data_IF_834661234700
#
_entry.id   IF_834661234700
#
_cell.length_a   1.000
_cell.length_b   1.000
_cell.length_c   1.000
_cell.angle_alpha   90.00
_cell.angle_beta   90.00
_cell.angle_gamma   90.00
#
_symmetry.space_group_name_H-M   'P 1'
#
loop_
_entity.id
_entity.type
_entity.pdbx_description
1 polymer ?
#
# COMPACT_ATOMS: atom_id res chain seq x y z
N UNK A 1 5.45 16.64 -24.49
CA UNK A 1 5.60 15.58 -25.68
C UNK A 1 5.74 15.69 -27.02
N UNK A 2 5.30 16.96 -27.56
CA UNK A 2 4.97 17.03 -29.12
C UNK A 2 6.09 16.28 -29.83
N UNK A 3 7.71 17.37 -29.70
CA UNK A 3 8.54 16.69 -30.85
C UNK A 3 8.84 15.26 -30.43
N UNK A 4 8.36 14.74 -29.69
CA UNK A 4 8.91 13.27 -29.60
C UNK A 4 8.14 12.14 -30.54
N UNK A 5 6.84 12.98 -30.14
CA UNK A 5 5.84 11.85 -30.97
C UNK A 5 6.10 12.52 -32.40
N UNK A 6 6.10 13.38 -32.64
CA UNK A 6 6.89 14.35 -34.49
C UNK A 6 7.89 13.15 -34.68
N UNK A 7 8.86 12.89 -33.78
CA UNK A 7 10.06 12.47 -34.21
C UNK A 7 9.51 10.65 -34.64
N UNK A 8 8.77 10.07 -33.95
CA UNK A 8 8.36 8.64 -33.63
C UNK A 8 7.55 8.59 -34.68
N UNK A 9 6.67 9.13 -35.25
CA UNK A 9 5.71 9.33 -36.32
C UNK A 9 6.34 9.00 -37.70
N UNK A 10 7.70 10.38 -37.69
CA UNK A 10 8.25 10.02 -39.45
C UNK A 10 9.20 8.58 -39.24
N UNK A 11 9.49 8.29 -37.66
CA UNK A 11 10.37 7.09 -38.10
C UNK A 11 9.84 5.82 -38.33
N UNK A 12 8.49 5.55 -37.97
CA UNK A 12 7.37 4.73 -38.18
C UNK A 12 7.02 4.84 -39.76
N UNK A 13 7.53 5.73 -40.36
CA UNK A 13 6.93 5.94 -42.08
C UNK A 13 5.67 6.16 -41.82
N UNK A 14 4.32 6.79 -40.79
CA UNK A 14 3.12 7.09 -40.53
C UNK A 14 2.76 8.76 -41.47
N UNK A 15 3.78 9.19 -41.11
CA UNK A 15 4.15 10.59 -41.61
C UNK A 15 5.44 10.50 -42.66
N UNK A 16 5.51 11.54 -43.59
CA UNK A 16 6.44 11.87 -44.30
C UNK A 16 7.24 12.98 -43.86
N UNK A 17 6.74 14.16 -43.55
CA UNK A 17 7.04 14.98 -42.96
C UNK A 17 6.50 15.92 -40.91
N UNK A 18 7.59 16.70 -40.94
CA UNK A 18 6.99 17.35 -40.07
C UNK A 18 5.33 17.93 -40.00
N UNK A 19 5.56 18.93 -41.30
CA UNK A 19 3.75 19.43 -41.37
C UNK A 19 2.83 18.72 -41.63
N UNK A 20 2.93 17.56 -41.94
CA UNK A 20 1.82 16.52 -41.90
C UNK A 20 1.40 16.06 -40.35
N UNK A 21 3.01 15.54 -40.00
CA UNK A 21 2.52 15.25 -38.25
C UNK A 21 1.59 16.02 -37.41
N UNK A 22 2.26 17.54 -37.44
CA UNK A 22 1.79 18.56 -36.51
C UNK A 22 0.12 18.65 -36.94
N UNK A 23 -0.27 18.15 -37.89
CA UNK A 23 -1.98 18.49 -38.73
C UNK A 23 -2.50 17.11 -38.38
N UNK A 24 -1.59 16.05 -37.88
CA UNK A 24 -2.11 14.57 -37.98
C UNK A 24 -2.20 14.57 -36.05
N UNK A 25 -1.22 15.61 -34.96
CA UNK A 25 -1.91 15.39 -33.54
C UNK A 25 -2.53 16.72 -33.37
N UNK A 26 -2.85 17.82 -34.28
CA UNK A 26 -3.95 18.50 -34.40
C UNK A 26 -5.20 17.69 -34.53
N UNK A 27 -5.76 16.60 -35.02
CA UNK A 27 -7.12 15.80 -35.11
C UNK A 27 -6.88 15.13 -34.58
N UNK A 28 -5.78 14.97 -33.07
CA UNK A 28 -6.02 13.62 -32.54
C UNK A 28 -6.73 12.22 -32.99
N UNK A 29 -5.67 11.86 -33.88
CA UNK A 29 -6.08 10.85 -34.34
C UNK A 29 -5.33 9.14 -33.54
N UNK A 30 -6.24 8.06 -33.48
CA UNK A 30 -5.82 7.63 -32.66
C UNK A 30 -4.02 6.91 -32.81
N UNK A 31 -3.82 7.00 -34.12
CA UNK A 31 -2.34 6.49 -33.97
C UNK A 31 -1.48 7.33 -33.72
N UNK A 32 -1.65 8.67 -33.00
CA UNK A 32 -0.72 9.58 -32.41
C UNK A 32 -1.22 8.95 -31.16
N UNK A 33 -2.36 8.45 -30.21
CA UNK A 33 -2.48 8.05 -29.12
C UNK A 33 -1.56 7.18 -28.52
N UNK A 34 -1.40 6.14 -29.87
CA UNK A 34 -0.97 4.84 -29.89
C UNK A 34 0.82 5.54 -29.64
N UNK A 35 0.93 5.96 -30.30
CA UNK A 35 2.73 6.88 -30.50
C UNK A 35 2.70 7.37 -29.23
N UNK A 36 2.01 8.58 -28.71
CA UNK A 36 1.91 9.16 -27.24
C UNK A 36 2.29 7.97 -26.30
N UNK A 37 1.56 6.92 -26.14
CA UNK A 37 1.80 6.03 -25.10
C UNK A 37 3.09 5.51 -25.29
N UNK A 38 3.69 5.06 -26.71
CA UNK A 38 5.19 4.40 -26.49
C UNK A 38 6.24 5.48 -26.09
N UNK A 39 6.17 6.84 -26.28
CA UNK A 39 6.82 8.13 -26.15
C UNK A 39 7.25 8.36 -24.58
N UNK A 40 5.79 8.08 -23.94
CA UNK A 40 5.50 8.45 -22.65
C UNK A 40 6.44 7.09 -21.48
N UNK A 41 6.14 6.02 -22.03
CA UNK A 41 6.67 4.98 -21.22
C UNK A 41 8.12 4.79 -20.83
N UNK A 42 8.61 4.71 -19.47
CA UNK A 42 9.81 4.92 -19.28
C UNK A 42 9.63 6.41 -18.98
N UNK A 43 9.25 7.65 -19.67
CA UNK A 43 9.81 8.81 -19.41
C UNK A 43 9.25 9.41 -18.34
N UNK A 44 10.31 10.26 -17.45
CA UNK A 44 9.57 10.68 -16.09
C UNK A 44 9.44 12.09 -16.15
N UNK A 45 8.23 12.36 -15.61
CA UNK A 45 7.71 13.73 -15.59
C UNK A 45 7.92 14.56 -14.08
N UNK A 46 7.79 15.87 -13.70
CA UNK A 46 7.68 16.76 -12.54
C UNK A 46 6.74 17.24 -12.53
N UNK A 47 6.04 17.06 -11.45
CA UNK A 47 4.61 17.90 -11.19
C UNK A 47 5.54 18.95 -9.79
N UNK A 48 4.92 20.03 -9.76
CA UNK A 48 5.31 21.27 -8.80
C UNK A 48 4.28 21.98 -8.53
N UNK A 49 3.81 21.86 -7.02
CA UNK A 49 2.87 23.04 -6.69
C UNK A 49 3.55 24.47 -6.16
N UNK A 50 2.71 25.63 -6.63
CA UNK A 50 3.17 26.56 -6.16
C UNK A 50 2.34 27.09 -4.58
N UNK A 51 2.98 27.71 -3.56
CA UNK A 51 4.15 28.03 -3.44
C UNK A 51 5.29 26.68 -2.97
N UNK A 52 6.35 26.81 -3.66
CA UNK A 52 6.98 25.71 -3.65
C UNK A 52 7.96 25.86 -2.06
N UNK A 53 7.84 24.52 -0.87
CA UNK A 53 8.33 25.40 0.79
C UNK A 53 9.53 24.60 0.78
N UNK A 54 9.39 23.46 0.13
CA UNK A 54 10.72 22.65 0.24
C UNK A 54 11.31 21.72 -1.04
N UNK A 55 11.61 21.06 -0.93
CA UNK A 55 12.53 20.08 -2.22
C UNK A 55 10.75 19.16 -2.33
N UNK A 56 10.32 18.48 -1.49
CA UNK A 56 9.35 18.01 -1.86
C UNK A 56 8.01 18.16 -2.23
N UNK A 57 7.92 19.35 -2.29
CA UNK A 57 7.06 20.17 -3.07
C UNK A 57 6.72 20.64 -4.73
N UNK A 58 8.13 19.52 -5.69
CA UNK A 58 8.28 19.24 -6.72
C UNK A 58 8.87 17.61 -6.45
N UNK A 59 8.26 16.88 -6.93
CA UNK A 59 8.57 15.22 -7.31
C UNK A 59 8.66 14.68 -8.50
N UNK A 60 8.98 13.89 -9.10
CA UNK A 60 9.17 13.22 -10.37
C UNK A 60 7.82 11.71 -10.49
N UNK A 61 7.21 11.25 -11.28
CA UNK A 61 6.15 10.41 -11.33
C UNK A 61 6.29 9.98 -12.98
N UNK A 62 5.75 8.98 -12.96
CA UNK A 62 5.99 8.01 -14.09
C UNK A 62 4.15 8.46 -14.98
N UNK A 63 4.41 9.56 -16.03
CA UNK A 63 2.96 9.83 -16.54
C UNK A 63 1.93 8.53 -16.78
N UNK A 64 0.90 8.17 -16.69
CA UNK A 64 -0.59 7.30 -17.30
C UNK A 64 -1.37 8.06 -17.99
N UNK A 65 -1.26 7.54 -19.01
CA UNK A 65 -2.80 8.56 -20.34
C UNK A 65 -3.95 8.23 -19.45
N UNK A 66 -4.95 9.20 -19.28
CA UNK A 66 -5.89 8.78 -18.19
C UNK A 66 -7.17 10.17 -19.24
N UNK A 67 -8.54 9.61 -19.57
CA UNK A 67 -9.54 10.28 -20.38
C UNK A 67 -9.63 11.47 -19.20
N UNK A 68 -9.30 12.95 -19.93
CA UNK A 68 -10.15 14.17 -19.04
C UNK A 68 -9.34 15.59 -18.73
N UNK A 69 -9.41 16.08 -18.40
CA UNK A 69 -8.43 17.06 -18.53
C UNK A 69 -7.57 17.32 -16.87
N UNK A 70 -7.93 16.36 -16.34
CA UNK A 70 -7.38 17.39 -14.70
C UNK A 70 -6.27 16.08 -14.60
N UNK A 71 -5.30 16.29 -13.64
CA UNK A 71 -4.21 15.62 -13.39
C UNK A 71 -5.03 14.68 -12.13
N UNK A 72 -4.21 13.64 -12.38
CA UNK A 72 -4.56 12.59 -11.50
C UNK A 72 -3.47 12.41 -10.78
N UNK A 73 -3.77 12.94 -9.16
CA UNK A 73 -2.34 12.79 -8.00
C UNK A 73 -2.81 11.97 -6.94
N UNK A 74 -1.53 10.85 -6.77
CA UNK A 74 -1.62 9.95 -5.14
C UNK A 74 -1.89 10.53 -3.93
N UNK A 75 -3.05 9.93 -3.26
CA UNK A 75 -3.38 10.48 -2.59
C UNK A 75 -2.41 10.47 -1.56
N UNK A 76 -1.14 9.70 -1.03
CA UNK A 76 -0.48 9.86 0.11
C UNK A 76 1.22 10.95 -0.59
N UNK A 77 0.87 11.68 -1.60
CA UNK A 77 1.64 12.56 -1.96
C UNK A 77 0.93 13.93 -2.05
N UNK A 78 -0.41 13.96 -1.35
CA UNK A 78 -0.59 15.51 -0.92
C UNK A 78 0.16 15.95 0.12
N UNK A 79 0.01 15.58 1.31
CA UNK A 79 0.95 16.35 2.25
C UNK A 79 2.21 16.49 2.13
N UNK A 80 2.98 16.02 1.24
CA UNK A 80 4.10 16.65 0.66
C UNK A 80 3.89 17.69 0.01
N UNK A 81 2.97 18.04 -1.00
CA UNK A 81 2.43 19.34 -1.89
C UNK A 81 1.46 20.13 -1.28
N UNK A 82 1.81 19.74 -0.18
CA UNK A 82 0.21 20.99 0.71
C UNK A 82 -0.92 21.04 -0.49
N UNK A 83 -1.50 19.93 -0.94
CA UNK A 83 -2.25 19.85 -1.93
C UNK A 83 -3.70 19.12 -1.39
N UNK A 84 -4.86 19.72 -1.62
CA UNK A 84 -6.16 19.74 -1.65
C UNK A 84 -6.82 19.61 -3.09
N UNK A 85 -8.41 19.20 -3.39
CA UNK A 85 -8.82 19.19 -4.10
C UNK A 85 -9.75 19.70 -4.04
N UNK A 86 -9.77 20.97 -4.24
CA UNK A 86 -11.14 21.97 -4.13
C UNK A 86 -10.98 22.99 -4.85
N UNK A 87 -9.98 22.48 -6.23
CA UNK A 87 -9.69 23.63 -7.16
C UNK A 87 -7.91 24.14 -7.74
N UNK A 88 -7.06 23.23 -6.81
CA UNK A 88 -5.86 23.63 -6.92
C UNK A 88 -5.30 23.42 -8.09
N UNK A 89 -4.47 23.71 -8.44
CA UNK A 89 -3.15 23.25 -9.61
C UNK A 89 -1.95 22.93 -9.28
N UNK A 90 -1.22 22.57 -10.31
CA UNK A 90 -0.42 21.75 -10.62
C UNK A 90 0.38 22.13 -11.41
N UNK A 91 2.11 22.48 -11.78
CA UNK A 91 2.46 22.33 -13.14
C UNK A 91 3.57 21.13 -13.57
N UNK A 92 3.21 21.01 -14.60
CA UNK A 92 4.14 19.51 -14.84
C UNK A 92 5.78 20.16 -16.04
N UNK A 93 6.04 19.59 -15.91
CA UNK A 93 7.39 19.98 -16.31
C UNK A 93 7.98 18.39 -16.93
N UNK A 94 8.80 18.50 -18.17
CA UNK A 94 9.23 17.36 -19.11
C UNK A 94 10.81 17.92 -19.00
N UNK A 95 11.32 16.73 -18.37
CA UNK A 95 12.67 16.73 -18.47
C UNK A 95 13.24 16.66 -19.57
N UNK A 96 14.43 17.07 -20.34
CA UNK A 96 14.76 16.27 -22.01
C UNK A 96 16.20 15.86 -22.34
N UNK A 97 17.18 15.97 -21.40
CA UNK A 97 18.30 15.82 -21.11
C UNK A 97 18.51 14.31 -20.46
N UNK A 98 19.27 13.28 -20.61
CA UNK A 98 18.91 11.76 -20.51
C UNK A 98 19.62 12.05 -18.81
N UNK A 99 20.69 13.25 -18.57
CA UNK A 99 20.87 13.18 -17.41
C UNK A 99 19.84 13.79 -16.40
N UNK A 100 18.99 14.82 -16.88
CA UNK A 100 17.81 15.18 -15.98
C UNK A 100 16.72 14.11 -16.10
N UNK A 101 16.71 13.06 -16.79
CA UNK A 101 15.41 12.12 -16.85
C UNK A 101 16.21 10.93 -15.64
N UNK A 102 17.46 11.28 -15.47
CA UNK A 102 18.18 10.05 -14.93
C UNK A 102 18.22 10.25 -12.86
N UNK A 103 18.14 11.44 -13.24
CA UNK A 103 18.09 12.80 -11.66
C UNK A 103 16.68 12.58 -11.14
N UNK A 104 15.45 12.82 -12.91
CA UNK A 104 14.36 12.66 -11.83
C UNK A 104 14.05 11.10 -11.40
N UNK A 105 14.32 10.04 -12.05
CA UNK A 105 14.13 8.63 -11.74
C UNK A 105 14.74 8.15 -10.79
N UNK A 106 16.20 8.42 -10.23
CA UNK A 106 16.95 8.23 -9.05
C UNK A 106 16.87 9.17 -8.10
N UNK A 107 16.66 10.34 -7.83
CA UNK A 107 16.63 11.30 -6.90
C UNK A 107 15.16 11.72 -6.75
N UNK A 108 14.21 12.19 -7.52
CA UNK A 108 13.04 13.17 -7.22
C UNK A 108 11.90 12.04 -7.23
N UNK A 109 12.15 10.60 -7.79
CA UNK A 109 10.91 10.03 -7.88
C UNK A 109 10.37 9.83 -6.69
N UNK A 110 9.14 10.22 -6.31
CA UNK A 110 7.44 10.05 -5.53
C UNK A 110 8.46 8.73 -4.26
N UNK A 111 8.56 7.08 -4.82
CA UNK A 111 8.45 5.92 -4.21
C UNK A 111 9.96 6.26 -3.27
N UNK A 112 10.71 7.00 -3.41
CA UNK A 112 12.02 7.20 -3.25
C UNK A 112 11.76 8.30 -1.85
N UNK A 113 11.22 9.51 -1.70
CA UNK A 113 11.27 10.31 -1.04
C UNK A 113 10.04 9.93 0.10
N UNK A 114 10.15 9.20 0.61
CA UNK A 114 9.26 8.69 1.92
C UNK A 114 9.89 9.58 2.88
N UNK A 115 10.53 10.02 3.27
CA UNK A 115 10.75 10.63 4.60
C UNK A 115 10.81 12.08 4.57
N UNK A 116 10.71 12.53 5.45
CA UNK A 116 10.85 14.25 5.42
C UNK A 116 12.02 14.46 5.68
N UNK A 117 13.13 15.17 4.90
CA UNK A 117 14.29 15.78 5.02
C UNK A 117 15.03 16.56 6.41
N UNK A 118 13.65 17.38 7.13
CA UNK A 118 14.12 17.93 8.14
C UNK A 118 13.80 17.08 9.39
N UNK A 119 13.19 16.30 9.67
CA UNK A 119 12.90 15.37 10.72
C UNK A 119 13.45 13.86 10.69
N UNK A 120 13.64 13.43 9.47
CA UNK A 120 13.73 11.97 9.27
C UNK A 120 12.07 11.34 9.64
N UNK A 121 11.15 11.63 9.91
CA UNK A 121 9.89 10.77 10.48
C UNK A 121 9.69 10.51 8.44
N UNK A 122 8.32 9.67 8.50
CA UNK A 122 7.61 9.76 7.44
C UNK A 122 6.56 10.93 6.81
N UNK A 123 7.29 11.20 5.80
CA UNK A 123 5.65 12.68 5.15
C UNK A 123 4.91 11.86 4.43
N UNK A 124 4.84 10.53 4.09
CA UNK A 124 3.90 9.91 3.11
C UNK A 124 2.64 9.32 4.17
N UNK A 125 2.50 9.56 4.92
CA UNK A 125 1.40 8.74 5.86
C UNK A 125 0.28 8.93 5.77
N UNK A 126 -0.89 7.72 5.72
CA UNK A 126 -2.13 7.81 5.73
C UNK A 126 -2.99 8.92 6.36
N UNK A 127 -3.57 9.02 5.92
CA UNK A 127 -4.57 10.40 6.27
C UNK A 127 -6.27 10.39 5.92
N UNK A 128 -6.73 10.79 7.08
CA UNK A 128 -8.67 11.01 6.53
C UNK A 128 -8.98 9.82 6.35
N UNK A 129 -9.66 9.04 5.17
CA UNK A 129 -10.20 8.20 4.94
C UNK A 129 -9.46 6.80 4.67
N UNK A 130 -8.05 6.75 5.10
CA UNK A 130 -7.50 5.84 5.36
C UNK A 130 -7.05 5.33 6.42
N UNK A 131 -7.08 6.35 7.11
CA UNK A 131 -7.10 6.30 8.43
C UNK A 131 -8.07 5.41 9.48
N UNK A 132 -9.21 6.24 8.88
CA UNK A 132 -10.70 5.64 9.36
C UNK A 132 -10.85 4.37 8.81
N UNK A 133 -10.55 3.83 7.50
CA UNK A 133 -10.97 2.57 7.11
C UNK A 133 -10.04 1.70 8.39
N UNK A 134 -8.93 1.81 8.49
CA UNK A 134 -7.94 1.09 9.21
C UNK A 134 -8.07 0.93 10.44
N UNK A 135 -8.52 2.56 11.25
CA UNK A 135 -8.94 2.74 12.58
C UNK A 135 -10.33 1.46 12.48
N UNK A 136 -11.34 1.59 12.11
CA UNK A 136 -13.02 0.76 11.86
C UNK A 136 -12.35 -1.26 11.43
N UNK A 137 -11.47 -1.16 10.56
CA UNK A 137 -11.13 -2.38 10.38
C UNK A 137 -10.55 -3.29 11.88
N UNK A 138 -9.84 -2.06 12.91
CA UNK A 138 -9.12 -2.53 13.82
C UNK A 138 -9.56 -2.61 15.07
N UNK A 139 -10.90 -1.90 15.06
CA UNK A 139 -11.62 -1.80 16.16
C UNK A 139 -12.13 -3.19 16.87
N UNK A 140 -12.41 -2.97 18.32
CA UNK A 140 -13.17 -4.17 18.73
C UNK A 140 -14.49 -3.11 19.29
N UNK A 141 -15.44 -4.36 18.50
CA UNK A 141 -17.61 -3.52 18.67
C UNK A 141 -17.34 -4.21 20.68
N UNK A 142 -17.80 -2.73 21.02
CA UNK A 142 -18.62 -2.75 22.63
C UNK A 142 -19.32 -3.85 22.59
N UNK A 143 -18.96 -4.83 23.71
CA UNK A 143 -19.97 -5.65 23.64
C UNK A 143 -19.64 -6.87 23.20
N UNK A 144 -18.86 -7.15 22.59
CA UNK A 144 -18.43 -8.57 21.63
C UNK A 144 -17.99 -9.55 22.81
N UNK A 145 -18.29 -10.39 22.35
CA UNK A 145 -17.89 -11.84 23.86
C UNK A 145 -16.72 -12.27 23.09
N UNK A 146 -15.45 -12.87 23.38
CA UNK A 146 -14.51 -13.57 22.75
C UNK A 146 -14.42 -14.74 22.85
N UNK A 147 -14.42 -15.56 21.89
CA UNK A 147 -15.04 -17.17 22.01
C UNK A 147 -13.74 -18.17 23.12
N UNK A 148 -14.16 -18.60 23.61
CA UNK A 148 -13.53 -19.68 24.22
C UNK A 148 -12.37 -20.78 23.48
N UNK A 149 -11.46 -21.02 23.42
CA UNK A 149 -10.36 -21.84 23.35
C UNK A 149 -10.59 -23.45 22.53
N UNK A 150 -10.68 -23.12 21.57
CA UNK A 150 -11.12 -24.89 20.99
C UNK A 150 -13.05 -25.06 20.43
N UNK A 151 -13.73 -23.68 20.01
CA UNK A 151 -15.09 -23.28 19.38
C UNK A 151 -14.73 -23.34 17.88
N UNK A 152 -15.29 -24.30 17.33
CA UNK A 152 -15.10 -24.83 15.87
C UNK A 152 -15.29 -23.78 15.19
N UNK A 153 -16.06 -23.42 15.40
CA UNK A 153 -16.68 -22.04 14.70
C UNK A 153 -16.31 -20.96 14.56
N UNK A 154 -15.25 -20.78 15.50
CA UNK A 154 -13.79 -19.54 16.10
C UNK A 154 -12.72 -20.08 15.91
N UNK A 155 -12.24 -21.22 15.83
CA UNK A 155 -10.78 -21.22 15.84
C UNK A 155 -10.20 -21.91 14.68
N UNK A 156 -9.23 -21.06 14.44
CA UNK A 156 -8.60 -21.72 12.39
C UNK A 156 -7.11 -21.85 12.36
N UNK A 157 -6.91 -22.45 11.41
CA UNK A 157 -5.41 -23.83 11.67
C UNK A 157 -4.37 -22.12 11.00
N UNK A 158 -5.13 -21.25 10.42
CA UNK A 158 -3.93 -20.29 9.62
C UNK A 158 -4.82 -18.86 9.33
N UNK A 159 -4.01 -18.06 9.20
CA UNK A 159 -5.11 -16.49 8.55
C UNK A 159 -6.18 -16.66 6.87
N UNK A 160 -4.99 -17.72 6.21
CA UNK A 160 -5.88 -17.88 5.33
C UNK A 160 -7.06 -18.38 4.88
N UNK A 161 -7.39 -19.47 6.31
CA UNK A 161 -8.78 -19.85 6.42
C UNK A 161 -9.57 -19.22 6.55
N UNK A 162 -9.51 -18.12 7.80
CA UNK A 162 -10.18 -17.00 8.68
C UNK A 162 -10.48 -15.80 7.18
N UNK A 163 -9.31 -15.38 5.97
CA UNK A 163 -10.00 -14.73 5.23
C UNK A 163 -11.39 -15.81 4.78
N UNK A 164 -10.47 -16.72 4.42
CA UNK A 164 -11.67 -17.77 2.83
C UNK A 164 -13.23 -17.55 3.86
N UNK A 165 -13.31 -17.49 5.37
CA UNK A 165 -14.43 -17.89 6.27
C UNK A 165 -15.36 -16.30 6.13
N UNK A 166 -14.61 -15.43 6.45
CA UNK A 166 -14.91 -13.69 5.75
C UNK A 166 -15.34 -13.82 4.38
N UNK A 167 -14.87 -14.36 3.50
CA UNK A 167 -15.33 -14.66 2.26
C UNK A 167 -16.75 -14.96 1.53
N UNK A 168 -16.72 -16.21 2.27
CA UNK A 168 -17.60 -16.76 2.46
C UNK A 168 -18.94 -16.84 3.56
N UNK A 169 -18.51 -15.20 4.18
CA UNK A 169 -19.74 -14.76 5.23
C UNK A 169 -20.01 -15.72 6.15
N UNK A 170 -19.12 -16.55 6.98
CA UNK A 170 -19.65 -16.58 7.51
C UNK A 170 -18.95 -15.87 9.23
N UNK A 171 -18.07 -15.19 8.89
CA UNK A 171 -17.61 -14.38 9.52
C UNK A 171 -17.99 -12.75 9.47
N UNK A 172 -18.13 -11.85 10.51
CA UNK A 172 -17.98 -10.04 10.47
C UNK A 172 -16.84 -9.81 10.26
N UNK A 173 -16.29 -9.06 9.87
CA UNK A 173 -15.50 -7.97 10.23
C UNK A 173 -14.68 -7.64 11.35
N UNK A 174 -15.55 -7.60 12.44
CA UNK A 174 -15.34 -7.20 14.15
C UNK A 174 -15.60 -8.39 15.01
N UNK A 175 -15.54 -10.12 14.08
CA UNK A 175 -15.73 -11.07 15.35
C UNK A 175 -14.37 -11.42 15.52
N UNK A 176 -14.42 -11.71 16.80
CA UNK A 176 -12.75 -12.70 17.68
C UNK A 176 -12.97 -13.89 17.18
N UNK A 177 -11.88 -14.13 16.68
CA UNK A 177 -11.45 -15.62 16.59
C UNK A 177 -9.90 -16.07 16.66
N UNK A 178 -10.00 -17.33 17.11
CA UNK A 178 -8.45 -17.75 17.41
C UNK A 178 -8.31 -18.97 16.34
N UNK A 179 -6.70 -17.44 15.88
CA UNK A 179 -6.28 -18.34 14.56
C UNK A 179 -4.64 -18.73 14.88
N UNK A 180 -4.19 -19.78 14.33
CA UNK A 180 -3.13 -20.22 14.57
C UNK A 180 -1.79 -19.59 13.45
N UNK A 181 -0.71 -18.84 14.65
CA UNK A 181 0.13 -17.94 13.98
C UNK A 181 1.50 -18.58 14.26
N UNK A 182 2.77 -18.53 13.44
CA UNK A 182 4.05 -19.22 13.41
C UNK A 182 5.31 -17.97 13.53
N UNK A 183 4.60 -16.80 13.48
CA UNK A 183 5.42 -15.50 13.36
C UNK A 183 5.58 -14.95 14.30
N UNK A 184 6.43 -13.99 14.47
CA UNK A 184 6.75 -12.80 15.56
C UNK A 184 5.90 -12.46 15.77
N UNK A 185 5.38 -12.07 17.43
CA UNK A 185 4.13 -11.49 17.53
C UNK A 185 4.18 -10.41 18.62
N UNK A 186 4.29 -9.13 18.57
CA UNK A 186 4.23 -8.14 19.11
C UNK A 186 3.47 -7.51 19.65
N UNK A 187 3.08 -7.68 21.19
CA UNK A 187 1.60 -7.37 21.96
C UNK A 187 1.66 -6.62 23.09
N UNK A 188 1.93 -5.30 23.44
CA UNK A 188 2.06 -4.56 23.78
C UNK A 188 1.29 -4.30 25.32
N UNK A 189 0.03 -5.17 25.13
CA UNK A 189 -1.15 -5.38 25.57
C UNK A 189 -1.01 -6.66 26.46
N UNK A 190 -0.24 -7.56 26.19
CA UNK A 190 0.04 -8.67 26.89
C UNK A 190 0.83 -8.46 28.05
N UNK A 191 0.11 -9.21 29.65
CA UNK A 191 0.96 -9.16 30.75
C UNK A 191 2.02 -9.70 30.63
N UNK A 192 3.18 -9.24 31.70
CA UNK A 192 4.27 -10.08 32.10
C UNK A 192 4.59 -11.31 32.10
N UNK A 193 3.14 -11.99 32.75
CA UNK A 193 3.25 -13.76 33.34
C UNK A 193 1.94 -14.50 32.52
N UNK A 194 1.80 -15.42 32.00
CA UNK A 194 0.67 -16.19 31.42
C UNK A 194 -0.55 -15.74 32.72
N UNK A 195 -1.94 -16.07 32.16
CA UNK A 195 -3.34 -15.79 33.34
C UNK A 195 -3.16 -16.89 33.65
N UNK A 196 -2.76 -18.41 33.22
CA UNK A 196 -3.13 -19.78 33.31
C UNK A 196 -1.75 -20.48 32.48
N UNK A 197 -1.48 -21.40 33.33
CA UNK A 197 -0.40 -22.71 32.81
C UNK A 197 -0.82 -23.66 33.19
N UNK A 198 -0.97 -25.08 32.33
CA UNK A 198 -1.39 -26.04 32.67
C UNK A 198 -0.17 -27.06 32.04
N UNK A 199 0.36 -28.11 32.77
CA UNK A 199 1.51 -29.28 32.25
C UNK A 199 0.53 -30.37 32.52
N UNK A 200 0.39 -31.18 30.90
CA UNK A 200 -0.36 -32.21 30.69
C UNK A 200 0.38 -33.52 31.15
N UNK A 201 -0.15 -34.77 31.37
CA UNK A 201 0.70 -36.16 31.10
C UNK A 201 2.34 -36.40 30.89
N UNK A 202 1.56 -35.80 29.26
CA UNK A 202 2.62 -36.11 28.51
C UNK A 202 4.34 -34.89 28.06
N UNK A 203 3.93 -34.36 29.23
CA UNK A 203 4.93 -33.49 29.55
C UNK A 203 4.75 -32.19 29.07
N UNK A 204 4.30 -32.00 28.15
CA UNK A 204 3.57 -30.68 27.35
C UNK A 204 3.18 -29.25 28.03
N UNK A 205 3.85 -28.53 28.04
CA UNK A 205 2.96 -27.23 29.00
C UNK A 205 2.25 -26.71 27.93
N UNK A 206 1.17 -25.71 28.29
CA UNK A 206 0.25 -25.05 27.57
C UNK A 206 0.45 -23.42 28.48
N UNK A 207 0.63 -22.60 27.76
CA UNK A 207 0.12 -20.96 28.44
C UNK A 207 -0.48 -20.44 28.09
N UNK A 208 -1.97 -20.30 28.59
CA UNK A 208 -2.62 -19.32 28.35
C UNK A 208 -2.47 -17.80 28.65
N UNK A 209 -1.99 -16.98 27.80
CA UNK A 209 -2.52 -15.88 27.94
C UNK A 209 -3.61 -14.48 27.68
N UNK A 210 -3.52 -13.35 27.62
CA UNK A 210 -4.83 -12.48 27.65
C UNK A 210 -5.06 -13.08 26.27
N UNK A 211 -4.07 -12.42 25.16
CA UNK A 211 -4.63 -12.90 23.76
C UNK A 211 -3.86 -13.40 22.62
N UNK A 212 -3.15 -14.63 23.47
CA UNK A 212 -1.95 -15.76 23.45
C UNK A 212 -2.18 -16.76 24.02
N UNK A 213 -2.28 -18.16 23.13
CA UNK A 213 -1.84 -19.59 23.89
C UNK A 213 -0.93 -19.87 23.00
N UNK A 214 -0.39 -20.66 24.00
CA UNK A 214 0.92 -21.02 23.82
C UNK A 214 1.29 -22.56 24.20
N UNK A 215 1.95 -23.18 23.30
CA UNK A 215 1.75 -24.81 23.74
C UNK A 215 3.21 -25.06 23.19
N UNK A 216 3.84 -25.86 23.98
CA UNK A 216 5.76 -26.14 24.47
C UNK A 216 5.39 -27.50 24.77
N UNK A 217 6.87 -28.19 23.84
CA UNK A 217 7.20 -29.18 24.12
C UNK A 217 7.53 -29.84 25.76
N UNK A 218 8.60 -30.89 25.96
CA UNK A 218 9.14 -31.14 27.44
C UNK A 218 10.32 -30.22 27.11
N UNK A 219 10.94 -30.48 26.03
CA UNK A 219 12.38 -29.48 25.96
C UNK A 219 12.07 -28.12 26.04
N UNK A 220 10.80 -27.27 25.98
CA UNK A 220 10.65 -26.13 25.65
C UNK A 220 10.43 -25.22 24.44
N UNK A 221 10.59 -26.25 23.19
CA UNK A 221 10.37 -25.88 22.31
C UNK A 221 8.51 -25.73 21.88
N UNK A 222 8.55 -24.68 21.32
CA UNK A 222 7.40 -24.15 20.63
C UNK A 222 6.30 -24.69 19.63
N UNK A 223 5.16 -25.82 20.31
CA UNK A 223 4.50 -26.78 18.96
C UNK A 223 3.49 -26.10 18.24
N UNK A 224 2.97 -25.18 19.35
CA UNK A 224 1.73 -23.70 18.21
C UNK A 224 1.69 -22.83 19.04
N UNK A 225 1.55 -22.12 18.79
CA UNK A 225 0.60 -20.50 19.09
C UNK A 225 -0.27 -20.27 18.53
N UNK A 226 -1.05 -19.82 19.15
CA UNK A 226 -2.58 -19.71 18.69
C UNK A 226 -2.88 -17.85 18.95
N UNK A 227 -3.22 -17.21 18.38
CA UNK A 227 -3.50 -15.67 18.87
C UNK A 227 -5.46 -15.49 18.62
N UNK A 228 -6.01 -14.66 19.72
CA UNK A 228 -7.16 -14.26 20.01
C UNK A 228 -6.66 -12.96 19.64
N UNK A 229 -7.79 -12.95 18.43
CA UNK A 229 -7.95 -11.38 17.34
C UNK A 229 -9.22 -11.09 16.55
N UNK A 230 -9.43 -10.21 16.19
CA UNK A 230 -10.43 -9.73 14.86
C UNK A 230 -10.14 -10.36 13.57
N UNK A 231 -10.96 -10.77 13.15
CA UNK A 231 -11.29 -10.86 11.45
C UNK A 231 -10.83 -9.50 11.32
N UNK A 232 -11.00 -8.52 11.01
CA UNK A 232 -10.10 -7.25 10.73
C UNK A 232 -8.31 -7.18 11.21
N UNK A 233 -8.63 -7.23 12.34
CA UNK A 233 -6.96 -7.44 12.33
C UNK A 233 -6.21 -8.43 11.28
N UNK A 234 -6.90 -9.45 11.32
CA UNK A 234 -6.13 -10.73 10.52
C UNK A 234 -6.16 -10.31 9.02
N UNK A 235 -6.87 -9.46 8.33
CA UNK A 235 -7.01 -9.08 7.33
C UNK A 235 -6.06 -7.97 6.89
N UNK A 236 -6.01 -7.33 7.93
CA UNK A 236 -5.14 -6.08 8.06
C UNK A 236 -3.50 -6.86 7.80
N UNK A 237 -3.50 -7.30 8.80
CA UNK A 237 -1.66 -8.21 8.81
C UNK A 237 -1.61 -8.96 8.03
N UNK A 238 -2.23 -9.65 7.40
CA UNK A 238 -2.01 -10.50 5.92
C UNK A 238 -1.22 -9.66 5.13
N UNK A 239 -2.33 -8.33 4.74
CA UNK A 239 -2.12 -7.93 3.71
C UNK A 239 -0.90 -7.21 3.91
N UNK A 240 0.09 -6.55 5.15
CA UNK A 240 0.81 -6.20 5.28
C UNK A 240 2.07 -7.13 5.15
N UNK A 241 2.02 -8.23 5.59
CA UNK A 241 2.70 -9.79 5.34
C UNK A 241 2.61 -9.80 4.05
N UNK A 242 1.78 -10.48 3.33
CA UNK A 242 1.75 -10.30 1.74
C UNK A 242 2.70 -9.04 0.92
N UNK A 243 2.06 -7.78 1.30
CA UNK A 243 3.21 -6.61 0.98
C UNK A 243 4.35 -6.22 0.89
N UNK A 244 4.96 -7.14 2.11
CA UNK A 244 6.50 -7.30 2.72
C UNK A 244 6.88 -8.42 1.51
N UNK A 245 6.32 -9.62 1.57
CA UNK A 245 6.70 -10.44 0.98
C UNK A 245 7.33 -10.61 -0.32
N UNK A 246 5.76 -9.48 -0.68
CA UNK A 246 6.54 -8.91 -2.62
C UNK A 246 7.53 -8.26 -3.14
N UNK A 247 7.90 -7.50 -1.68
CA UNK A 247 9.04 -6.19 -1.90
C UNK A 247 10.17 -7.03 -2.20
#
# INVERSE_FOLDING_TARGET
>A
FQPFVIHRLIRQNIVNNIKAAKKLIQRADDEVMQVLQEVIEGHPILLNRAPTLHRLGIQAFEPKLVDGRAIQLHPLVCPAFNADFDGDQMAVHVPLAIEAQTEARMLMLASNNILSPATGEPIITPSQDMVLGAYYLTAVQPGSVKPEFGDRSRTFAGLGDVLRAFAEKHLTMHDWVWVRFSGEVDDEDEGKEPVKHETLSDGTRIEQWRYRRDRFDEDGALISRYLLTTVGRVVMNSTIIDAVAAA
#
